data_IF_203557449229
#
_entry.id   IF_203557449229
#
_cell.length_a   1.000
_cell.length_b   1.000
_cell.length_c   1.000
_cell.angle_alpha   90.00
_cell.angle_beta   90.00
_cell.angle_gamma   90.00
#
_symmetry.space_group_name_H-M   'P 1'
#
loop_
_entity.id
_entity.type
_entity.pdbx_description
1 polymer ?
#
# COMPACT_ATOMS: atom_id res chain seq x y z
N UNK A 1 2.08 -26.20 20.33
CA UNK A 1 1.96 -25.62 21.70
C UNK A 1 2.31 -24.15 21.11
N UNK A 2 4.08 -24.36 21.14
CA UNK A 2 4.16 -23.03 20.27
C UNK A 2 3.37 -22.31 19.42
N UNK A 3 3.49 -22.67 18.43
CA UNK A 3 2.55 -22.16 17.26
C UNK A 3 1.34 -21.69 17.75
N UNK A 4 0.52 -22.31 18.47
CA UNK A 4 -0.49 -21.41 19.31
C UNK A 4 -0.46 -20.45 19.81
N UNK A 5 0.67 -20.11 21.08
CA UNK A 5 0.73 -18.73 21.24
C UNK A 5 1.50 -17.92 20.69
N UNK A 6 2.28 -18.36 19.37
CA UNK A 6 2.72 -17.59 18.30
C UNK A 6 1.69 -16.63 17.75
N UNK A 7 0.53 -17.56 17.26
CA UNK A 7 -0.69 -17.39 16.79
C UNK A 7 -1.64 -15.98 17.63
N UNK A 8 -1.61 -16.04 18.88
CA UNK A 8 -1.96 -15.23 19.96
C UNK A 8 -1.20 -14.28 19.86
N UNK A 9 -0.12 -13.92 20.26
CA UNK A 9 0.55 -12.76 20.17
C UNK A 9 0.42 -12.01 18.79
N UNK A 10 0.08 -12.04 18.13
CA UNK A 10 -0.63 -11.43 16.68
C UNK A 10 -0.83 -10.25 16.62
N UNK A 11 -1.38 -10.24 17.66
CA UNK A 11 -2.08 -8.53 17.47
C UNK A 11 -1.40 -7.79 18.24
N UNK A 12 -0.16 -7.99 19.43
CA UNK A 12 0.29 -7.12 20.12
C UNK A 12 0.98 -5.86 19.41
N UNK A 13 1.87 -6.30 18.12
CA UNK A 13 2.53 -5.00 17.39
C UNK A 13 1.33 -3.86 16.84
N UNK A 14 0.10 -4.63 16.55
CA UNK A 14 -1.11 -3.53 16.40
C UNK A 14 -1.14 -2.59 17.26
N UNK A 15 -1.60 -3.36 18.69
CA UNK A 15 -1.84 -2.45 19.75
C UNK A 15 -0.97 -1.48 19.92
N UNK A 16 0.57 -1.76 20.29
CA UNK A 16 1.35 -1.03 20.56
C UNK A 16 1.70 0.20 19.51
N UNK A 17 1.73 -0.11 18.24
CA UNK A 17 1.80 0.97 16.83
C UNK A 17 0.43 1.96 17.68
N UNK A 18 -0.83 1.33 17.32
CA UNK A 18 -1.76 2.15 18.10
C UNK A 18 -1.75 3.17 19.15
N UNK A 19 -1.16 2.28 19.74
CA UNK A 19 -1.30 3.27 21.37
C UNK A 19 -0.22 4.53 21.25
N UNK A 20 1.21 3.64 20.29
CA UNK A 20 2.49 4.62 20.39
C UNK A 20 1.71 6.27 19.23
N UNK A 21 1.13 6.11 18.60
CA UNK A 21 0.02 7.05 17.51
C UNK A 21 -0.24 7.92 18.32
N UNK A 22 -1.35 7.23 19.41
CA UNK A 22 -2.59 8.08 20.33
C UNK A 22 -1.58 9.13 21.19
N UNK A 23 -1.02 8.39 21.24
CA UNK A 23 -0.10 9.31 22.53
C UNK A 23 0.62 9.74 21.93
N UNK A 24 1.33 10.43 20.95
CA UNK A 24 2.23 11.17 20.20
C UNK A 24 0.98 12.27 19.98
N UNK A 25 -0.25 12.06 19.69
CA UNK A 25 -1.11 12.97 18.97
C UNK A 25 -2.33 13.04 19.73
N UNK A 26 -2.08 12.97 21.11
CA UNK A 26 -3.28 13.17 22.49
C UNK A 26 -3.54 14.67 21.96
N UNK A 27 -2.26 15.59 22.32
CA UNK A 27 -2.69 16.76 21.97
C UNK A 27 -3.08 17.69 20.89
N UNK A 28 -3.44 16.57 19.96
CA UNK A 28 -4.63 17.06 18.85
C UNK A 28 -5.85 17.29 18.89
N UNK A 29 -6.16 16.75 19.77
CA UNK A 29 -7.84 17.19 20.60
C UNK A 29 -8.02 18.12 21.03
N UNK A 30 -7.10 19.36 21.40
CA UNK A 30 -7.24 20.75 22.05
C UNK A 30 -7.05 21.33 20.63
N UNK A 31 -6.49 20.98 19.92
CA UNK A 31 -6.64 21.86 18.51
C UNK A 31 -7.93 22.87 18.40
N UNK A 32 -8.08 23.46 17.42
CA UNK A 32 -9.20 24.29 16.57
C UNK A 32 -8.67 24.38 14.98
N UNK A 33 -9.88 25.24 14.62
CA UNK A 33 -9.84 25.06 13.26
C UNK A 33 -8.78 25.79 12.73
N UNK A 34 -8.08 26.19 11.43
CA UNK A 34 -7.83 26.49 11.07
C UNK A 34 -7.34 26.34 9.34
N UNK A 35 -6.79 27.81 8.82
CA UNK A 35 -6.87 27.42 7.08
C UNK A 35 -8.26 27.31 6.97
N UNK A 36 -7.62 26.55 5.50
CA UNK A 36 -8.46 26.21 5.19
C UNK A 36 -10.00 25.30 5.62
N UNK A 37 -9.94 25.14 6.77
CA UNK A 37 -11.06 24.36 7.92
C UNK A 37 -11.98 25.27 7.56
N UNK A 38 -11.94 26.84 7.57
CA UNK A 38 -13.19 27.26 7.58
C UNK A 38 -13.56 28.04 5.82
N UNK A 39 -13.03 27.48 4.98
CA UNK A 39 -13.18 27.43 3.94
C UNK A 39 -14.01 25.97 3.52
N UNK A 40 -14.08 25.01 3.93
CA UNK A 40 -14.16 24.15 3.52
C UNK A 40 -15.17 23.18 5.05
N UNK A 41 -15.36 23.77 5.99
CA UNK A 41 -16.25 23.22 6.94
C UNK A 41 -16.91 24.91 8.02
N UNK A 42 -16.37 25.44 8.16
CA UNK A 42 -16.68 26.61 8.71
C UNK A 42 -17.98 27.49 8.32
N UNK A 43 -17.17 27.85 7.34
CA UNK A 43 -17.89 28.98 6.34
C UNK A 43 -19.02 28.00 5.14
N UNK A 44 -18.97 27.21 5.27
CA UNK A 44 -19.27 26.22 4.28
C UNK A 44 -20.81 25.43 4.88
N UNK A 45 -21.78 25.81 4.55
CA UNK A 45 -23.14 25.64 5.13
C UNK A 45 -23.66 23.88 4.78
N UNK A 46 -22.84 23.52 3.99
CA UNK A 46 -23.24 22.42 2.89
C UNK A 46 -22.95 21.11 3.71
N UNK A 47 -21.45 21.24 4.44
CA UNK A 47 -21.37 20.42 5.18
C UNK A 47 -22.29 20.16 6.66
N UNK A 48 -23.04 21.55 6.76
CA UNK A 48 -23.40 21.43 8.41
C UNK A 48 -25.12 20.55 8.56
N UNK A 49 -25.45 20.40 7.18
CA UNK A 49 -27.06 19.28 7.11
C UNK A 49 -26.44 18.03 6.50
N UNK A 50 -27.32 16.81 6.57
CA UNK A 50 -27.50 16.22 5.48
C UNK A 50 -28.64 16.56 4.21
N UNK A 51 -29.74 17.30 4.54
CA UNK A 51 -29.92 17.91 3.80
C UNK A 51 -29.51 19.17 2.86
N UNK A 52 -28.82 20.11 2.66
CA UNK A 52 -28.19 20.52 2.27
C UNK A 52 -26.55 19.75 1.61
N UNK A 53 -26.50 18.89 2.31
CA UNK A 53 -25.10 18.09 1.39
C UNK A 53 -25.74 17.21 0.60
N UNK A 54 -27.05 16.96 0.59
CA UNK A 54 -27.96 16.32 -0.55
C UNK A 54 -28.09 17.39 -1.71
N UNK A 55 -28.29 18.03 -1.72
CA UNK A 55 -28.96 19.16 -2.01
C UNK A 55 -27.65 19.99 -3.00
N UNK A 56 -26.34 19.63 -2.48
CA UNK A 56 -24.78 19.66 -3.31
C UNK A 56 -24.59 18.89 -3.83
N UNK A 57 -25.15 17.84 -3.69
CA UNK A 57 -24.43 16.54 -5.10
C UNK A 57 -24.34 16.65 -6.43
N UNK A 58 -23.39 16.63 -6.57
CA UNK A 58 -22.86 17.01 -8.16
C UNK A 58 -22.36 18.64 -7.84
N UNK A 59 -22.24 19.26 -7.05
CA UNK A 59 -21.58 20.45 -6.85
C UNK A 59 -20.00 20.23 -6.63
N UNK A 60 -18.97 20.86 -7.24
CA UNK A 60 -18.03 20.49 -6.67
C UNK A 60 -16.95 19.41 -6.43
N UNK A 61 -15.67 19.35 -6.52
CA UNK A 61 -14.50 18.45 -6.74
C UNK A 61 -14.23 17.22 -5.73
N UNK A 62 -15.41 17.60 -4.47
CA UNK A 62 -14.44 16.32 -3.14
C UNK A 62 -16.15 15.70 -2.83
N UNK A 63 -16.78 14.89 -3.28
CA UNK A 63 -18.47 14.74 -2.35
C UNK A 63 -17.88 13.78 -1.04
N UNK A 64 -16.45 12.43 -1.49
CA UNK A 64 -16.55 11.98 -0.13
C UNK A 64 -16.16 12.90 1.22
N UNK A 65 -15.20 14.10 0.81
CA UNK A 65 -14.74 14.32 2.21
C UNK A 65 -15.93 15.29 2.48
N UNK A 66 -16.74 16.36 1.85
CA UNK A 66 -17.96 16.77 1.59
C UNK A 66 -19.29 15.73 3.12
N UNK A 67 -19.12 14.36 2.60
CA UNK A 67 -19.96 13.65 3.40
C UNK A 67 -19.05 13.27 4.57
N UNK A 68 -18.07 13.17 4.69
CA UNK A 68 -17.48 13.04 5.94
C UNK A 68 -17.05 14.15 6.97
N UNK A 69 -17.29 15.59 6.35
CA UNK A 69 -17.53 16.74 7.49
C UNK A 69 -18.77 16.91 7.67
N UNK A 70 -19.75 16.68 7.21
CA UNK A 70 -21.37 16.23 7.31
C UNK A 70 -21.26 15.49 8.29
N UNK A 71 -20.51 14.31 8.19
CA UNK A 71 -20.81 12.93 9.23
C UNK A 71 -20.28 13.80 10.64
N UNK A 72 -18.94 14.46 10.76
CA UNK A 72 -18.48 14.87 11.77
C UNK A 72 -19.36 15.86 12.61
N UNK A 73 -20.03 17.08 11.41
CA UNK A 73 -20.38 18.22 12.26
C UNK A 73 -21.72 17.34 12.98
N UNK A 74 -22.55 16.76 11.87
CA UNK A 74 -24.28 16.28 12.22
C UNK A 74 -23.78 15.35 13.77
N UNK A 75 -22.93 14.51 13.98
CA UNK A 75 -22.60 13.71 14.87
C UNK A 75 -22.48 14.56 16.43
N UNK A 76 -22.48 16.16 16.72
CA UNK A 76 -22.70 16.89 17.72
C UNK A 76 -20.89 16.52 18.43
N UNK A 77 -20.02 16.03 18.00
CA UNK A 77 -18.78 15.74 18.74
C UNK A 77 -18.10 16.81 18.96
N UNK A 78 -18.49 17.50 17.87
CA UNK A 78 -17.57 19.05 18.08
C UNK A 78 -16.25 19.02 17.29
N UNK A 79 -15.21 20.09 17.38
CA UNK A 79 -13.92 19.71 16.68
C UNK A 79 -13.00 18.33 17.08
N UNK A 80 -13.65 17.92 18.68
CA UNK A 80 -12.69 16.39 18.84
C UNK A 80 -13.31 15.57 18.00
N UNK A 81 -14.17 15.58 17.78
CA UNK A 81 -14.93 14.74 16.66
C UNK A 81 -13.94 14.50 15.35
N UNK A 82 -13.66 16.00 14.82
CA UNK A 82 -12.75 16.07 13.71
C UNK A 82 -11.57 15.12 13.93
N UNK A 83 -11.20 15.71 15.22
CA UNK A 83 -9.77 14.81 15.06
C UNK A 83 -9.59 13.66 15.51
N UNK A 84 -11.02 13.12 15.96
CA UNK A 84 -10.79 11.77 16.30
C UNK A 84 -11.08 11.43 14.97
N UNK A 85 -11.31 11.47 14.14
CA UNK A 85 -11.79 10.95 12.56
C UNK A 85 -10.32 10.80 11.99
N UNK A 86 -9.87 11.90 11.71
CA UNK A 86 -8.26 12.24 11.50
C UNK A 86 -7.35 11.21 11.61
N UNK A 87 -6.91 11.06 13.51
CA UNK A 87 -6.72 10.31 14.16
C UNK A 87 -6.69 8.55 13.77
N UNK A 88 -8.29 8.45 13.65
CA UNK A 88 -8.37 6.99 13.51
C UNK A 88 -8.11 6.61 12.30
N UNK A 89 -7.94 7.23 10.86
CA UNK A 89 -7.69 7.36 9.54
C UNK A 89 -6.21 7.03 9.14
N UNK A 90 -5.49 8.36 10.22
CA UNK A 90 -4.11 8.20 9.89
C UNK A 90 -3.24 6.76 10.86
N UNK A 91 -4.22 6.15 12.05
CA UNK A 91 -3.91 4.58 12.12
C UNK A 91 -3.89 3.66 11.46
N UNK A 92 -5.25 3.79 10.50
CA UNK A 92 -5.56 2.58 10.31
C UNK A 92 -4.02 2.86 8.26
N UNK A 93 -4.04 3.99 8.44
CA UNK A 93 -3.04 4.05 7.47
C UNK A 93 -1.36 3.30 7.87
N UNK A 94 -1.22 3.95 8.91
CA UNK A 94 -0.21 3.04 9.77
C UNK A 94 0.11 1.76 9.65
N UNK A 95 -1.10 1.13 10.07
CA UNK A 95 -1.20 -0.11 10.11
C UNK A 95 -1.05 -1.06 9.22
N UNK A 96 -1.42 -0.57 7.76
CA UNK A 96 -1.07 -0.75 6.72
C UNK A 96 0.14 -0.63 6.13
N UNK A 97 1.05 0.56 6.43
CA UNK A 97 2.51 0.26 6.33
C UNK A 97 2.91 -0.59 6.83
N UNK A 98 2.61 -0.72 8.35
CA UNK A 98 2.88 -1.98 9.22
C UNK A 98 2.71 -3.31 7.67
N UNK A 99 1.54 -3.44 7.21
CA UNK A 99 1.39 -4.80 6.49
C UNK A 99 2.17 -4.92 5.77
N UNK A 100 2.37 -3.77 4.65
CA UNK A 100 3.13 -4.02 3.42
C UNK A 100 4.80 -3.65 4.15
N UNK A 101 5.21 -3.34 4.96
CA UNK A 101 6.54 -3.46 5.75
C UNK A 101 6.99 -4.90 6.02
N UNK A 102 5.89 -5.82 6.69
CA UNK A 102 5.95 -6.97 7.25
C UNK A 102 6.11 -8.11 5.60
N UNK A 103 5.42 -7.88 4.81
CA UNK A 103 5.14 -8.46 3.48
C UNK A 103 6.89 -8.23 2.56
N UNK A 104 7.54 -6.96 3.39
CA UNK A 104 8.52 -6.64 2.50
C UNK A 104 9.68 -7.26 2.92
N UNK A 105 9.73 -7.35 4.25
CA UNK A 105 10.62 -7.72 5.40
C UNK A 105 10.69 -9.48 5.97
N UNK A 106 9.28 -9.94 4.81
CA UNK A 106 9.30 -11.74 5.19
C UNK A 106 10.60 -12.61 5.10
N UNK A 107 11.70 -11.92 4.13
CA UNK A 107 12.97 -12.26 3.72
C UNK A 107 13.80 -12.37 4.84
N UNK A 108 13.92 -11.31 5.93
CA UNK A 108 15.13 -11.22 6.88
C UNK A 108 14.53 -10.62 8.26
N UNK A 109 13.72 -11.68 8.94
CA UNK A 109 13.08 -12.07 10.24
C UNK A 109 13.06 -10.60 10.86
N UNK A 110 12.00 -9.38 9.56
CA UNK A 110 11.72 -8.19 9.82
C UNK A 110 11.03 -7.84 11.01
N UNK A 111 9.85 -8.46 11.53
CA UNK A 111 8.88 -7.86 12.24
C UNK A 111 9.14 -6.68 13.11
N UNK A 112 10.32 -6.55 14.43
CA UNK A 112 10.31 -5.09 14.51
C UNK A 112 11.15 -4.56 13.26
N UNK A 113 11.23 -4.75 12.79
CA UNK A 113 12.13 -3.51 11.16
C UNK A 113 10.29 -2.67 11.31
N UNK A 114 9.84 -3.80 10.47
CA UNK A 114 8.52 -3.37 10.60
C UNK A 114 7.53 -2.75 11.25
N UNK A 115 8.07 -2.92 12.63
CA UNK A 115 7.14 -2.09 13.66
C UNK A 115 7.62 -0.94 13.65
N UNK A 116 9.20 -0.57 13.68
CA UNK A 116 10.36 0.63 13.78
C UNK A 116 9.68 1.34 12.45
N UNK A 117 9.90 1.23 11.03
CA UNK A 117 8.88 1.89 10.00
C UNK A 117 7.61 2.16 9.90
N UNK A 118 6.41 1.45 10.64
CA UNK A 118 5.16 2.17 10.98
C UNK A 118 5.26 3.12 11.99
N UNK A 119 5.82 2.64 13.32
CA UNK A 119 6.14 4.11 13.90
C UNK A 119 6.65 5.28 13.98
N UNK A 120 8.29 5.03 12.93
CA UNK A 120 9.15 6.03 12.90
C UNK A 120 7.82 6.86 11.51
N UNK A 121 7.31 6.07 10.35
CA UNK A 121 6.68 7.48 9.72
C UNK A 121 5.33 7.68 10.05
N UNK A 122 4.85 7.35 11.36
CA UNK A 122 3.30 8.06 12.02
C UNK A 122 3.60 9.02 12.61
N UNK A 123 4.63 8.84 13.41
CA UNK A 123 5.19 10.07 14.78
C UNK A 123 5.84 11.13 13.51
N UNK A 124 6.46 11.01 12.03
CA UNK A 124 7.49 11.77 11.88
C UNK A 124 6.43 13.37 11.68
N UNK A 125 7.25 14.10 11.90
CA UNK A 125 6.53 15.60 11.93
C UNK A 125 5.77 15.90 10.39
N UNK A 126 6.09 15.15 9.33
CA UNK A 126 5.82 15.54 8.32
C UNK A 126 4.16 15.28 8.59
N UNK A 127 3.88 14.24 8.72
CA UNK A 127 2.41 13.45 9.49
C UNK A 127 1.83 14.46 10.38
N UNK A 128 2.54 15.56 11.34
CA UNK A 128 1.62 16.30 12.25
C UNK A 128 0.45 16.92 11.21
N UNK A 129 0.59 17.63 9.76
CA UNK A 129 -0.26 17.86 9.14
C UNK A 129 -1.90 17.37 9.05
N UNK A 130 -1.56 16.10 8.90
CA UNK A 130 -3.01 14.94 8.49
C UNK A 130 -3.84 14.88 9.36
N UNK A 131 -3.07 15.37 10.69
CA UNK A 131 -3.84 14.83 11.87
C UNK A 131 -4.28 15.63 12.50
N UNK A 132 -3.83 17.17 13.02
CA UNK A 132 -4.28 18.25 13.47
C UNK A 132 -4.88 18.96 12.78
N UNK A 133 -4.49 18.95 11.25
CA UNK A 133 -5.27 20.11 10.28
C UNK A 133 -5.95 19.67 10.13
N UNK A 134 -7.27 19.81 10.32
CA UNK A 134 -8.73 19.11 10.32
C UNK A 134 -9.01 18.48 8.86
N UNK A 135 -8.52 19.54 7.43
CA UNK A 135 -8.99 19.79 6.31
C UNK A 135 -8.08 19.07 5.37
N UNK A 136 -6.75 18.35 5.80
CA UNK A 136 -5.32 17.79 6.06
C UNK A 136 -5.92 16.16 5.86
N UNK A 137 -7.45 15.81 6.17
CA UNK A 137 -7.92 15.15 6.23
C UNK A 137 -8.43 14.44 4.39
N UNK A 138 -8.05 15.60 3.41
CA UNK A 138 -7.85 15.10 2.08
C UNK A 138 -6.51 14.22 1.66
N UNK A 139 -5.47 14.37 2.43
CA UNK A 139 -4.70 13.21 2.03
C UNK A 139 -4.44 12.26 2.98
N UNK A 140 -4.92 12.42 4.10
CA UNK A 140 -5.43 11.13 4.96
C UNK A 140 -6.02 9.71 4.54
N UNK A 141 -7.09 10.34 3.77
CA UNK A 141 -8.17 9.75 3.18
C UNK A 141 -7.23 9.02 1.54
N UNK A 142 -7.23 9.54 0.99
CA UNK A 142 -5.96 9.39 -0.51
C UNK A 142 -5.00 8.08 0.20
N UNK A 143 -4.11 8.86 0.71
CA UNK A 143 -3.12 7.64 1.75
C UNK A 143 -3.95 6.32 1.82
N UNK A 144 -5.08 6.23 2.72
CA UNK A 144 -5.52 4.97 3.10
C UNK A 144 -6.13 4.31 2.01
N UNK A 145 -7.01 4.82 0.35
CA UNK A 145 -7.17 4.36 -0.30
C UNK A 145 -5.95 3.99 -1.14
N UNK A 146 -5.10 4.62 -1.33
CA UNK A 146 -3.75 4.19 -2.00
C UNK A 146 -2.83 3.16 -1.44
N UNK A 147 -2.73 3.06 0.31
CA UNK A 147 -2.69 2.25 0.65
C UNK A 147 -3.25 0.62 0.73
N UNK A 148 -4.46 0.82 0.61
CA UNK A 148 -5.01 -0.31 1.20
C UNK A 148 -5.39 -0.91 -0.63
N UNK A 149 -5.67 -0.07 -1.66
CA UNK A 149 -5.05 -0.49 -3.21
C UNK A 149 -4.09 -1.14 -3.79
N UNK A 150 -3.00 -0.54 -3.22
CA UNK A 150 -1.37 -1.75 -3.07
C UNK A 150 -1.82 -2.89 -2.35
N UNK A 151 -2.29 -2.74 -0.81
CA UNK A 151 -2.19 -3.94 0.07
C UNK A 151 -2.66 -4.84 -0.64
N UNK A 152 -4.29 -4.62 -1.46
CA UNK A 152 -5.21 -5.51 -1.95
C UNK A 152 -4.65 -6.61 -3.35
N UNK A 153 -4.20 -5.40 -4.06
CA UNK A 153 -3.10 -5.60 -5.43
C UNK A 153 -1.89 -6.89 -4.93
N UNK A 154 -0.97 -6.56 -3.64
CA UNK A 154 -0.06 -7.68 -3.59
C UNK A 154 -0.65 -9.07 -2.73
N UNK A 155 -2.04 -8.53 -1.93
CA UNK A 155 -2.48 -9.91 -1.56
C UNK A 155 -3.13 -11.06 -2.47
N UNK A 156 -3.69 -10.03 -3.57
CA UNK A 156 -4.39 -10.59 -4.75
C UNK A 156 -3.12 -11.33 -5.64
N UNK A 157 -2.30 -10.79 -6.08
CA UNK A 157 -0.87 -11.53 -6.76
C UNK A 157 -0.61 -12.69 -5.71
N UNK A 158 -0.07 -12.76 -4.66
CA UNK A 158 0.42 -13.88 -4.20
C UNK A 158 -0.86 -14.74 -3.71
N UNK A 159 -2.14 -14.41 -3.32
CA UNK A 159 -3.48 -15.68 -3.20
C UNK A 159 -3.37 -16.13 -4.89
N UNK A 160 -3.13 -15.47 -6.01
CA UNK A 160 -3.61 -15.28 -7.29
C UNK A 160 -5.50 -15.14 -7.42
N UNK A 161 -5.74 -14.42 -6.48
CA UNK A 161 -7.12 -13.65 -6.56
C UNK A 161 -7.48 -12.46 -7.62
N UNK A 162 -8.06 -12.54 -8.51
CA UNK A 162 -8.30 -11.82 -10.04
C UNK A 162 -9.30 -10.78 -9.14
N UNK A 163 -10.61 -11.00 -8.36
CA UNK A 163 -11.00 -10.63 -7.54
C UNK A 163 -10.60 -9.45 -7.07
N UNK A 164 -9.45 -9.19 -5.81
CA UNK A 164 -8.55 -8.42 -5.38
C UNK A 164 -8.07 -7.62 -6.31
N UNK A 165 -7.38 -8.39 -7.10
CA UNK A 165 -6.30 -7.49 -8.09
C UNK A 165 -6.93 -7.08 -9.40
N UNK A 166 -8.06 -7.23 -9.84
CA UNK A 166 -8.45 -6.68 -11.26
C UNK A 166 -9.85 -5.85 -10.98
N UNK A 167 -10.24 -6.03 -9.41
CA UNK A 167 -11.79 -5.08 -9.18
C UNK A 167 -11.14 -4.27 -7.65
N UNK A 168 -10.67 -4.87 -6.92
CA UNK A 168 -10.76 -4.72 -5.50
C UNK A 168 -9.89 -3.20 -5.55
N UNK A 169 -8.63 -3.61 -5.70
CA UNK A 169 -7.09 -2.87 -5.47
C UNK A 169 -8.08 -1.67 -6.78
N UNK A 170 -8.35 -1.81 -7.99
CA UNK A 170 -8.38 -0.31 -8.60
C UNK A 170 -9.25 0.40 -8.22
N UNK A 171 -10.87 -0.27 -7.40
CA UNK A 171 -11.60 0.36 -7.03
C UNK A 171 -11.33 1.55 -5.69
N UNK A 172 -10.34 0.92 -5.14
CA UNK A 172 -9.51 1.52 -4.27
C UNK A 172 -8.78 2.84 -4.97
N UNK A 173 -8.23 2.75 -5.57
CA UNK A 173 -7.03 3.55 -6.21
C UNK A 173 -7.92 4.47 -7.05
N UNK A 174 -9.35 4.22 -7.74
CA UNK A 174 -10.45 5.56 -8.13
C UNK A 174 -10.45 6.26 -7.16
N UNK A 175 -10.82 5.22 -6.31
CA UNK A 175 -11.22 6.05 -4.67
C UNK A 175 -10.65 7.31 -4.22
N UNK A 176 -9.24 6.95 -4.03
CA UNK A 176 -7.73 7.69 -3.92
C UNK A 176 -7.88 8.98 -4.81
N UNK A 177 -7.80 8.46 -6.27
CA UNK A 177 -7.97 9.96 -7.48
C UNK A 177 -8.97 10.74 -7.23
N UNK A 178 -10.61 10.21 -6.99
CA UNK A 178 -11.51 11.17 -6.34
C UNK A 178 -11.40 11.64 -5.09
N UNK A 179 -10.53 11.00 -4.20
CA UNK A 179 -9.70 12.29 -3.14
C UNK A 179 -9.01 12.98 -3.16
N UNK A 180 -7.43 12.72 -4.30
CA UNK A 180 -7.07 13.89 -4.30
C UNK A 180 -6.27 13.38 -5.30
N UNK A 181 -6.35 14.55 -6.62
CA UNK A 181 -5.46 14.18 -7.36
C UNK A 181 -3.65 13.70 -7.39
N UNK A 182 -3.08 14.27 -6.86
CA UNK A 182 -2.31 13.12 -6.45
C UNK A 182 -1.66 11.82 -6.23
N UNK A 183 -2.61 11.04 -5.93
CA UNK A 183 -2.87 9.92 -5.79
C UNK A 183 -2.65 9.43 -7.55
N UNK A 184 -2.40 10.14 -8.17
CA UNK A 184 -2.42 9.38 -10.04
C UNK A 184 -0.87 8.95 -10.39
N UNK A 185 0.25 9.21 -9.22
CA UNK A 185 1.59 8.58 -9.22
C UNK A 185 1.62 6.99 -8.63
N UNK A 186 -0.04 6.42 -8.57
CA UNK A 186 -0.08 5.10 -7.73
C UNK A 186 0.49 3.91 -8.84
N UNK A 187 0.91 4.19 -10.08
CA UNK A 187 1.20 3.03 -11.61
C UNK A 187 2.52 2.83 -10.63
N UNK A 188 3.29 3.97 -10.25
CA UNK A 188 4.72 4.46 -9.94
C UNK A 188 4.64 3.35 -8.59
N UNK A 189 3.95 3.65 -7.28
CA UNK A 189 4.33 2.72 -6.33
C UNK A 189 4.10 1.02 -6.96
N UNK A 190 2.94 0.88 -7.58
CA UNK A 190 3.06 -0.75 -8.48
C UNK A 190 4.21 -1.13 -8.95
N UNK A 191 5.17 -0.11 -9.76
CA UNK A 191 6.49 -0.67 -10.02
C UNK A 191 7.42 -0.97 -9.53
N UNK A 192 7.21 0.05 -8.57
CA UNK A 192 8.93 0.11 -7.50
C UNK A 192 8.12 -1.34 -6.37
N UNK A 193 7.01 -1.90 -6.49
CA UNK A 193 6.34 -2.73 -5.20
C UNK A 193 7.02 -4.31 -6.37
N UNK A 194 6.77 -4.48 -7.77
CA UNK A 194 6.93 -5.59 -8.11
C UNK A 194 8.82 -5.58 -8.48
N UNK A 195 9.53 -4.76 -8.63
CA UNK A 195 10.62 -4.53 -8.31
C UNK A 195 11.43 -5.08 -7.21
N UNK A 196 10.67 -4.52 -6.28
CA UNK A 196 11.45 -4.75 -4.30
C UNK A 196 11.21 -6.73 -4.72
N UNK A 197 10.15 -6.98 -5.34
CA UNK A 197 10.28 -8.83 -5.55
C UNK A 197 10.90 -9.44 -6.78
N UNK A 198 11.79 -8.87 -7.11
CA UNK A 198 12.99 -9.42 -7.91
C UNK A 198 12.12 -9.87 -9.63
N UNK A 199 10.90 -9.42 -9.63
CA UNK A 199 10.43 -9.37 -10.90
C UNK A 199 10.54 -8.75 -11.43
N UNK A 200 12.05 -9.32 -12.72
CA UNK A 200 12.23 -8.53 -13.80
C UNK A 200 10.68 -8.31 -14.95
N UNK A 201 10.21 -6.89 -14.52
CA UNK A 201 8.76 -7.03 -15.58
C UNK A 201 8.98 -5.54 -16.19
N UNK A 202 9.10 -6.15 -17.49
CA UNK A 202 9.40 -5.04 -18.06
C UNK A 202 8.49 -3.92 -18.00
N UNK A 203 8.57 -2.45 -17.95
CA UNK A 203 7.32 -1.46 -17.78
C UNK A 203 6.26 -1.39 -18.35
N UNK A 204 6.48 -1.75 -19.93
CA UNK A 204 5.39 -2.20 -20.71
C UNK A 204 4.34 -3.49 -20.41
N UNK A 205 4.76 -4.64 -19.71
CA UNK A 205 3.71 -5.29 -19.11
C UNK A 205 3.41 -4.32 -17.65
N UNK A 206 3.97 -3.37 -16.69
CA UNK A 206 3.40 -3.08 -15.48
C UNK A 206 2.69 -2.11 -16.32
N UNK A 207 2.59 -1.08 -17.40
CA UNK A 207 1.70 -0.07 -18.21
C UNK A 207 0.39 -0.92 -18.90
N UNK A 208 0.90 -2.49 -19.27
CA UNK A 208 -0.56 -3.29 -19.32
C UNK A 208 -0.97 -3.84 -18.32
N UNK A 209 -0.95 -4.08 -17.00
CA UNK A 209 -1.36 -4.03 -16.16
C UNK A 209 -1.87 -3.17 -15.72
N UNK A 210 -1.86 -1.83 -15.83
CA UNK A 210 -2.48 -0.76 -14.98
C UNK A 210 -3.45 -0.48 -16.02
N UNK A 211 -2.82 -0.63 -17.98
CA UNK A 211 -4.05 -1.24 -18.83
C UNK A 211 -5.03 -1.94 -18.27
N UNK A 212 -4.81 -2.86 -18.53
CA UNK A 212 -5.58 -4.46 -18.36
C UNK A 212 -6.51 -3.94 -17.01
N UNK A 213 -5.46 -3.31 -15.71
CA UNK A 213 -6.63 -2.89 -14.91
C UNK A 213 -8.30 -2.31 -14.85
N UNK A 214 -8.06 -0.98 -15.96
CA UNK A 214 -9.17 -0.19 -16.49
C UNK A 214 -9.70 -0.77 -17.97
N UNK A 215 -8.95 -2.16 -18.53
CA UNK A 215 -9.80 -3.03 -20.17
C UNK A 215 -9.90 -3.86 -19.66
N UNK A 216 -10.84 -4.46 -20.01
CA UNK A 216 -11.57 -5.77 -20.04
C UNK A 216 -10.42 -6.90 -20.44
N UNK A 217 -10.38 -8.49 -19.52
CA UNK A 217 -9.65 -9.28 -19.83
C UNK A 217 -10.20 -10.51 -21.15
N UNK A 218 -8.96 -11.16 -21.61
CA UNK A 218 -8.11 -12.03 -21.72
C UNK A 218 -7.33 -12.61 -21.77
N UNK A 219 -6.65 -12.81 -20.80
CA UNK A 219 -5.38 -13.61 -20.25
C UNK A 219 -5.14 -15.14 -20.73
N UNK A 220 -5.52 -15.60 -21.56
CA UNK A 220 -5.31 -16.86 -21.86
C UNK A 220 -3.49 -17.32 -21.52
N UNK A 221 -2.87 -16.61 -21.40
CA UNK A 221 -1.20 -17.15 -22.12
C UNK A 221 0.13 -16.18 -21.07
N UNK A 222 -0.20 -16.31 -19.59
CA UNK A 222 0.35 -15.67 -18.80
C UNK A 222 0.74 -17.08 -18.17
N UNK A 223 0.65 -17.66 -18.61
CA UNK A 223 1.29 -18.99 -18.06
C UNK A 223 2.32 -20.18 -18.25
N UNK A 224 3.74 -19.38 -19.04
CA UNK A 224 4.67 -20.25 -19.36
C UNK A 224 6.20 -19.84 -18.22
N UNK A 225 6.42 -20.38 -17.35
CA UNK A 225 7.56 -19.86 -17.22
C UNK A 225 8.71 -20.96 -17.91
N UNK A 226 9.77 -20.43 -17.97
CA UNK A 226 11.00 -21.52 -18.77
C UNK A 226 10.91 -22.72 -17.21
N UNK A 227 10.72 -23.72 -17.42
CA UNK A 227 11.28 -24.46 -16.72
C UNK A 227 12.41 -24.86 -16.77
N UNK A 228 13.34 -24.15 -16.07
CA UNK A 228 14.88 -24.41 -16.43
C UNK A 228 15.63 -23.19 -16.24
N UNK A 229 16.50 -23.38 -15.25
CA UNK A 229 17.64 -22.66 -14.74
C UNK A 229 17.06 -22.28 -12.92
N UNK A 230 17.30 -23.04 -11.92
CA UNK A 230 17.38 -23.71 -11.21
C UNK A 230 18.30 -24.62 -11.17
N UNK A 231 19.71 -24.90 -11.12
CA UNK A 231 20.92 -25.62 -10.98
C UNK A 231 21.95 -24.78 -10.82
N UNK A 232 22.48 -23.48 -9.82
CA UNK A 232 23.50 -22.76 -9.59
C UNK A 232 23.61 -23.35 -8.23
N UNK A 233 24.38 -24.03 -7.75
CA UNK A 233 24.93 -24.66 -6.71
C UNK A 233 25.28 -26.22 -6.91
N UNK A 234 25.85 -26.24 -7.58
CA UNK A 234 26.96 -27.75 -7.29
C UNK A 234 28.37 -27.21 -8.09
N UNK A 235 29.62 -27.04 -7.43
CA UNK A 235 31.21 -26.86 -7.81
C UNK A 235 31.55 -28.26 -8.83
N UNK A 236 31.69 -27.12 -9.90
CA UNK A 236 32.34 -28.08 -11.12
C UNK A 236 33.25 -29.26 -10.83
N UNK A 237 33.01 -30.34 -11.14
CA UNK A 237 34.25 -31.17 -11.45
C UNK A 237 35.16 -31.15 -12.79
N UNK A 238 36.13 -30.86 -12.09
CA UNK A 238 37.32 -30.90 -13.16
C UNK A 238 37.30 -31.94 -13.99
N UNK A 239 36.36 -32.50 -14.66
CA UNK A 239 36.81 -34.03 -16.03
C UNK A 239 37.88 -33.54 -16.74
N UNK A 240 39.28 -34.13 -16.55
CA UNK A 240 40.26 -33.69 -17.94
C UNK A 240 40.29 -35.26 -18.54
N UNK A 241 39.45 -34.79 -20.05
CA UNK A 241 39.16 -35.92 -21.41
C UNK A 241 40.14 -36.17 -21.91
N UNK A 242 41.04 -36.43 -20.84
CA UNK A 242 42.33 -37.59 -21.58
C UNK A 242 41.41 -39.05 -22.38
N UNK A 243 40.85 -38.56 -23.72
CA UNK A 243 41.15 -39.23 -24.81
C UNK A 243 40.36 -38.75 -26.13
N UNK A 244 41.23 -37.70 -27.32
CA UNK A 244 41.01 -37.67 -28.39
C UNK A 244 42.98 -37.82 -29.00
N UNK A 245 43.33 -39.13 -29.11
CA UNK A 245 44.38 -38.82 -30.04
C UNK A 245 45.26 -40.58 -30.26
N UNK A 246 43.96 -41.17 -30.45
CA UNK A 246 45.07 -42.53 -31.58
C UNK A 246 44.63 -42.08 -32.47
N UNK A 247 45.77 -41.56 -33.79
CA UNK A 247 46.39 -41.68 -34.65
C UNK A 247 47.74 -42.33 -34.43
N UNK A 248 47.41 -43.68 -35.26
CA UNK A 248 48.31 -44.47 -36.33
C UNK A 248 49.61 -43.57 -36.64
N UNK A 249 50.09 -43.92 -36.24
CA UNK A 249 51.81 -43.65 -36.69
C UNK A 249 51.94 -45.30 -37.29
N UNK A 250 52.14 -45.62 -38.15
CA UNK A 250 52.70 -46.08 -39.13
C UNK A 250 54.58 -45.68 -39.29
N UNK A 251 55.43 -46.75 -38.94
CA UNK A 251 56.77 -46.03 -39.74
C UNK A 251 56.98 -46.41 -41.24
N UNK A 252 58.21 -45.62 -41.76
CA UNK A 252 58.12 -46.32 -42.72
C UNK A 252 60.20 -46.06 -43.16
N UNK A 253 60.85 -47.07 -42.77
CA UNK A 253 62.63 -47.04 -43.09
C UNK A 253 63.03 -46.20 -42.96
N UNK A 254 64.20 -46.80 -41.98
CA UNK A 254 65.36 -47.20 -42.23
C UNK A 254 66.05 -47.26 -41.08
#
# INVERSE_FOLDING_TARGET
MTDLIENQKNWIPYLFITLSIFIAYLNSFQGIFQFDDHNVIVNNNVVHSWYAWLEDLGHGIRPILKFTYTLNWTSGMGISGFHLLNLIIHTINALMIYSLSLRLMERVSGRRKAIIISILWAIHPVQTEVVTYISGRSSSFMAMFYLGSLLLYVYGTEKQSRIFTYLAAPVLFIMAVLTKETALIFPLALLLWDLTQQRWINLITVIKRQIIHYGKIPLRNLHKRPASLITWGMPIPWQGDTRMLKMRILRPYL
#
